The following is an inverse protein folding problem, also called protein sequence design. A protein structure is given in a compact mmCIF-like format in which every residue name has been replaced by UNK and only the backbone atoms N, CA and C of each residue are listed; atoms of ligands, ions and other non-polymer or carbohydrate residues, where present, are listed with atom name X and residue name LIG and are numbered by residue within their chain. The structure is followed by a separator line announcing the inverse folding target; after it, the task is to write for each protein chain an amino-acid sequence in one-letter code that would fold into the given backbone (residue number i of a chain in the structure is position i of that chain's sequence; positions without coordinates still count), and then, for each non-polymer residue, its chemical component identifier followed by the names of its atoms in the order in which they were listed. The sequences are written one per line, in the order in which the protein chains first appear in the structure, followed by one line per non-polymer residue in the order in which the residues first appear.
data_IF_027020124740
#
_entry.id   IF_027020124740
#
_cell.length_a   1.000
_cell.length_b   1.000
_cell.length_c   1.000
_cell.angle_alpha   90.00
_cell.angle_beta   90.00
_cell.angle_gamma   90.00
#
_symmetry.space_group_name_H-M   'P 1'
#
loop_
_entity.id
_entity.type
_entity.pdbx_description
1 polymer ?
#
# COMPACT_ATOMS: atom_id res chain seq x y z
N UNK A 1 4.88 10.47 -3.40
CA UNK A 1 3.72 10.53 -2.88
C UNK A 1 2.07 9.65 -3.23
N UNK A 2 1.88 9.66 -4.32
CA UNK A 2 0.79 8.68 -4.84
C UNK A 2 0.67 6.93 -3.62
N UNK A 3 2.20 6.49 -4.13
CA UNK A 3 2.31 4.63 -3.59
C UNK A 3 2.53 4.92 -2.41
N UNK A 4 2.72 5.89 -1.20
CA UNK A 4 2.64 5.93 -0.04
C UNK A 4 1.42 6.22 0.47
N UNK A 5 0.53 7.19 -0.41
CA UNK A 5 -1.18 7.28 -0.25
C UNK A 5 -1.90 6.27 -0.58
N UNK A 6 -2.02 5.69 -1.43
CA UNK A 6 -2.76 4.55 -1.88
C UNK A 6 -2.35 3.23 -0.68
N UNK A 7 -0.99 2.88 -0.31
CA UNK A 7 -0.94 1.47 -0.05
C UNK A 7 -1.13 2.33 1.85
N UNK A 8 -0.77 3.30 2.22
CA UNK A 8 -0.92 3.98 3.43
C UNK A 8 -2.57 3.56 3.97
N UNK A 9 -3.12 4.02 3.03
CA UNK A 9 -4.52 3.99 3.05
C UNK A 9 -4.94 2.60 3.76
N UNK A 10 -4.56 1.80 2.81
CA UNK A 10 -4.94 0.48 3.03
C UNK A 10 -4.40 -0.24 4.47
N UNK A 11 -2.65 0.08 4.26
CA UNK A 11 -2.49 -0.51 5.87
C UNK A 11 -3.35 0.15 7.16
N UNK A 12 -3.60 1.33 6.99
CA UNK A 12 -4.60 1.89 8.02
C UNK A 12 -5.96 1.17 8.73
N UNK A 13 -6.45 0.45 7.29
CA UNK A 13 -7.62 -0.14 7.79
C UNK A 13 -7.31 -1.37 7.98
N UNK A 14 -6.14 -2.11 7.27
CA UNK A 14 -5.82 -3.51 7.78
C UNK A 14 -4.70 -3.61 9.55
N UNK A 15 -4.28 -2.48 9.81
CA UNK A 15 -3.92 -2.57 11.38
C UNK A 15 -5.15 -2.16 12.46
N UNK A 16 -6.12 -1.42 11.80
CA UNK A 16 -7.38 -1.63 12.21
C UNK A 16 -8.06 -2.19 12.91
N UNK A 17 -8.12 -3.35 11.94
CA UNK A 17 -8.69 -5.23 11.84
C UNK A 17 -7.90 -5.70 12.15
N UNK A 18 -6.68 -5.83 12.41
CA UNK A 18 -5.57 -6.35 13.14
C UNK A 18 -5.41 -6.34 14.40
N UNK A 19 -5.72 -5.21 15.18
CA UNK A 19 -5.85 -4.53 16.57
C UNK A 19 -6.85 -5.30 17.86
N UNK A 20 -7.50 -5.90 16.49
CA UNK A 20 -8.93 -6.28 17.08
C UNK A 20 -8.50 -8.13 16.74
N UNK A 21 -7.59 -8.49 15.96
CA UNK A 21 -6.98 -10.08 16.21
C UNK A 21 -7.30 -10.65 17.27
N UNK A 22 -7.91 -12.01 17.13
CA UNK A 22 -8.02 -13.30 18.28
C UNK A 22 -6.13 -13.64 18.73
N UNK A 23 -5.58 -13.35 18.15
CA UNK A 23 -3.66 -13.56 18.52
C UNK A 23 -2.97 -12.56 19.41
N UNK A 24 -2.85 -12.71 20.13
CA UNK A 24 -2.25 -11.49 21.11
C UNK A 24 -1.07 -10.91 20.22
N UNK A 25 -0.21 -11.72 20.22
CA UNK A 25 1.28 -10.71 19.09
C UNK A 25 0.63 -10.14 17.94
N UNK A 26 -0.12 -10.67 16.93
CA UNK A 26 -0.50 -9.93 15.95
C UNK A 26 -1.35 -8.42 16.56
N UNK A 27 -2.31 -8.57 17.26
CA UNK A 27 -2.58 -7.82 18.06
C UNK A 27 -2.09 -6.05 18.73
N UNK A 28 -0.64 -7.10 19.40
CA UNK A 28 0.20 -5.91 20.07
C UNK A 28 1.05 -5.29 19.21
N UNK A 29 1.60 -5.93 17.65
CA UNK A 29 2.13 -5.24 16.92
C UNK A 29 1.30 -4.27 16.21
N UNK A 30 0.07 -4.67 16.01
CA UNK A 30 -0.79 -3.83 15.56
C UNK A 30 -0.99 -2.48 16.28
N UNK A 31 -1.27 -2.69 17.39
CA UNK A 31 -1.40 -1.64 18.37
C UNK A 31 -0.41 -0.78 18.30
N UNK A 32 0.92 -1.66 18.44
CA UNK A 32 2.18 -0.63 17.98
C UNK A 32 2.36 0.16 17.22
N UNK A 33 1.71 -0.60 15.49
CA UNK A 33 2.14 0.16 14.46
C UNK A 33 1.06 1.40 13.79
N UNK A 34 -0.18 1.36 14.68
CA UNK A 34 -1.65 2.13 14.29
C UNK A 34 -1.05 3.55 14.16
N UNK A 35 0.04 4.20 15.03
CA UNK A 35 0.06 5.79 15.03
C UNK A 35 1.40 5.96 13.99
N UNK A 36 2.06 4.83 13.94
CA UNK A 36 2.97 5.70 12.43
C UNK A 36 2.52 5.24 11.39
N UNK A 37 1.47 4.13 11.15
CA UNK A 37 0.68 4.11 9.98
C UNK A 37 -0.14 5.43 9.76
N UNK A 38 -0.99 5.74 10.64
CA UNK A 38 -2.03 6.84 10.57
C UNK A 38 -1.35 8.31 10.26
N UNK A 39 0.39 8.34 10.89
CA UNK A 39 1.15 10.16 10.24
C UNK A 39 1.52 9.55 9.15
N UNK A 40 2.03 8.09 8.60
CA UNK A 40 2.23 7.74 6.45
C UNK A 40 0.84 8.02 5.76
N UNK A 41 -0.18 7.46 6.67
CA UNK A 41 -1.41 8.31 5.99
C UNK A 41 -2.03 9.78 5.77
N UNK A 42 -1.69 10.78 7.06
CA UNK A 42 -2.48 12.14 7.12
C UNK A 42 -0.85 12.62 6.24
N UNK A 43 -0.07 12.55 6.16
CA UNK A 43 1.39 13.21 5.80
C UNK A 43 1.06 12.76 4.37
N UNK A 44 0.99 12.04 3.50
CA UNK A 44 0.74 11.45 2.31
C UNK A 44 -0.37 11.92 1.56
N UNK A 45 -1.30 11.86 2.20
CA UNK A 45 -2.44 12.55 1.79
C UNK A 45 -2.94 14.21 2.00
N UNK A 46 -2.16 14.86 2.80
CA UNK A 46 -2.14 16.10 3.00
C UNK A 46 -1.07 16.40 1.39
N UNK A 47 -0.05 15.90 1.20
CA UNK A 47 0.62 16.36 0.17
C UNK A 47 -0.44 15.67 -1.94
N UNK A 48 -0.93 14.93 -1.46
CA UNK A 48 -1.23 14.55 -2.45
C UNK A 48 -2.76 15.70 -2.87
N UNK A 49 -3.37 16.10 -1.90
CA UNK A 49 -4.07 16.88 -2.00
C UNK A 49 -3.07 18.69 -2.17
N UNK A 50 -1.69 18.33 -1.71
CA UNK A 50 -1.40 20.10 -1.95
C UNK A 50 -0.96 19.92 -3.69
N UNK A 51 -0.41 18.77 -3.95
CA UNK A 51 -0.04 18.87 -5.24
C UNK A 51 -1.34 18.82 -6.45
N UNK A 52 -2.54 18.33 -6.01
CA UNK A 52 -3.63 18.45 -6.40
C UNK A 52 -4.48 19.56 -7.50
N UNK A 53 -4.24 20.53 -5.61
CA UNK A 53 -5.03 22.12 -6.11
C UNK A 53 -3.81 22.50 -6.07
N UNK A 54 -2.26 22.46 -6.65
CA UNK A 54 -1.27 23.43 -6.66
C UNK A 54 -1.31 23.81 -7.78
N UNK A 55 -0.02 23.48 -8.41
CA UNK A 55 0.63 24.15 -9.61
C UNK A 55 0.35 23.22 -10.85
N UNK A 56 -0.44 23.89 -12.23
CA UNK A 56 -0.97 23.15 -13.28
C UNK A 56 0.14 22.05 -13.48
N UNK A 57 1.54 22.07 -13.06
CA UNK A 57 2.94 21.37 -13.09
C UNK A 57 2.85 19.89 -12.35
N UNK A 58 2.49 20.76 -10.81
CA UNK A 58 2.12 19.33 -9.44
C UNK A 58 0.77 18.66 -9.97
N UNK A 59 -0.02 19.11 -10.64
CA UNK A 59 -1.79 18.59 -10.80
C UNK A 59 -1.17 17.19 -11.96
N UNK A 60 -0.61 17.93 -12.82
CA UNK A 60 -0.26 16.59 -13.89
C UNK A 60 -0.11 15.46 -13.21
N UNK A 61 1.80 15.66 -13.02
CA UNK A 61 2.84 14.83 -11.89
C UNK A 61 2.11 14.34 -10.92
N UNK A 62 1.23 14.45 -10.44
CA UNK A 62 0.64 13.43 -9.42
C UNK A 62 -0.62 12.95 -9.91
N UNK A 63 -1.48 13.28 -10.57
CA UNK A 63 -2.14 12.74 -11.45
C UNK A 63 -1.10 11.13 -12.53
N UNK A 64 -0.73 11.29 -13.18
CA UNK A 64 0.48 10.66 -13.87
C UNK A 64 0.99 9.52 -12.89
N UNK A 65 1.40 10.14 -11.90
CA UNK A 65 1.46 8.93 -10.80
C UNK A 65 0.65 8.32 -10.46
N UNK A 66 -0.82 8.65 -10.10
CA UNK A 66 -1.99 7.56 -9.55
C UNK A 66 -2.16 7.30 -11.03
N UNK A 67 -1.97 7.41 -12.21
CA UNK A 67 -2.80 6.66 -12.86
C UNK A 67 -1.95 5.41 -13.39
N UNK A 68 -0.07 5.85 -13.16
CA UNK A 68 0.52 4.34 -13.50
C UNK A 68 0.48 3.61 -11.74
N UNK A 69 0.21 3.86 -11.20
CA UNK A 69 0.33 3.23 -9.61
C UNK A 69 -1.02 2.46 -9.87
N UNK A 70 -2.28 2.69 -10.54
CA UNK A 70 -3.58 2.06 -10.15
C UNK A 70 -3.67 0.75 -10.14
N UNK A 71 -2.62 0.08 -11.49
CA UNK A 71 -3.07 -1.01 -11.70
C UNK A 71 -2.62 -2.17 -11.10
N UNK A 72 -1.65 -1.66 -9.62
CA UNK A 72 -1.26 -2.31 -8.78
C UNK A 72 -2.13 -2.30 -7.54
N UNK A 73 -3.73 -1.62 -7.96
CA UNK A 73 -3.86 -2.11 -6.13
C UNK A 73 -5.23 -2.77 -6.11
N UNK A 74 -5.45 -3.66 -7.00
CA UNK A 74 -5.91 -4.71 -6.95
C UNK A 74 -5.42 -5.71 -6.45
N UNK A 75 -4.15 -5.93 -6.48
CA UNK A 75 -3.49 -7.17 -5.55
C UNK A 75 -3.48 -7.15 -4.30
N UNK A 76 -3.48 -5.89 -3.83
CA UNK A 76 -3.52 -5.78 -2.16
C UNK A 76 -4.62 -6.35 -1.49
N UNK A 77 -5.76 -6.47 -2.52
CA UNK A 77 -7.22 -6.85 -1.56
C UNK A 77 -6.62 -8.57 -2.30
N UNK A 78 -5.82 -9.11 -2.65
CA UNK A 78 -6.41 -10.60 -2.82
C UNK A 78 -5.08 -11.57 -1.79
N UNK A 79 -6.00 -12.51 -1.45
CA UNK A 79 -5.93 -13.44 0.10
C UNK A 79 -4.69 -14.10 -1.08
N UNK A 80 -3.74 -15.11 -0.12
CA UNK A 80 -2.86 -15.78 -0.44
C UNK A 80 -3.23 -17.03 0.52
N UNK A 81 -2.74 -18.54 0.39
CA UNK A 81 -2.79 -19.41 1.14
C UNK A 81 -2.19 -19.06 2.44
N UNK A 82 -1.77 -18.39 2.85
CA UNK A 82 -1.24 -18.60 4.54
C UNK A 82 -2.80 -17.15 5.02
N UNK A 83 -2.92 -16.44 4.56
CA UNK A 83 -3.90 -15.64 4.75
C UNK A 83 -5.27 -15.86 4.71
N UNK A 84 -5.31 -17.33 3.70
CA UNK A 84 -6.76 -18.36 4.13
C UNK A 84 -6.48 -18.69 4.91
N UNK A 85 -5.80 -19.83 5.70
CA UNK A 85 -5.62 -20.41 6.82
C UNK A 85 -5.39 -19.10 7.96
N UNK A 86 -5.12 -18.14 8.14
CA UNK A 86 -5.47 -17.05 8.98
C UNK A 86 -6.92 -17.04 9.29
N UNK A 87 -7.50 -16.90 8.37
CA UNK A 87 -8.73 -16.37 7.83
C UNK A 87 -9.63 -17.42 8.73
N UNK A 88 -9.64 -18.71 8.28
CA UNK A 88 -10.30 -19.79 8.73
C UNK A 88 -9.74 -20.39 9.63
N UNK A 89 -8.70 -19.42 10.96
CA UNK A 89 -8.57 -19.95 12.07
C UNK A 89 -9.31 -18.51 13.13
N UNK A 90 -10.00 -17.48 12.24
CA UNK A 90 -10.52 -16.02 13.28
C UNK A 90 -9.43 -15.29 13.44
N UNK A 91 -8.21 -15.20 12.92
CA UNK A 91 -6.93 -14.44 13.56
C UNK A 91 -7.34 -13.62 12.95
N UNK A 92 -7.28 -13.61 11.77
CA UNK A 92 -7.64 -12.21 10.54
C UNK A 92 -8.45 -12.07 9.68
N UNK A 93 -9.32 -10.84 9.43
CA UNK A 93 -10.30 -10.41 8.47
C UNK A 93 -9.73 -10.57 6.91
N UNK A 94 -10.35 -11.18 5.86
CA UNK A 94 -10.10 -11.33 4.68
C UNK A 94 -9.75 -9.78 4.00
N UNK A 95 -8.75 -9.70 3.09
CA UNK A 95 -8.44 -8.55 3.05
C UNK A 95 -9.56 -8.16 1.73
N UNK A 96 -10.24 -8.49 1.03
CA UNK A 96 -11.65 -8.30 -0.02
C UNK A 96 -12.39 -6.99 0.75
N UNK A 97 -12.36 -7.46 2.24
CA UNK A 97 -13.46 -6.46 2.90
C UNK A 97 -13.07 -4.89 3.19
N UNK A 98 -11.65 -4.74 2.86
CA UNK A 98 -11.41 -3.77 3.06
C UNK A 98 -11.79 -2.60 1.56
N UNK A 99 -11.77 -3.10 0.85
CA UNK A 99 -11.42 -2.45 -0.75
C UNK A 99 -12.82 -1.53 -0.29
N UNK A 100 -14.55 -1.86 -0.12
CA UNK A 100 -15.29 -0.53 -0.35
C UNK A 100 -14.78 0.64 0.76
N UNK A 101 -14.04 0.68 1.94
CA UNK A 101 -13.38 1.45 2.97
C UNK A 101 -12.24 2.26 2.06
N UNK A 102 -11.35 1.83 1.48
CA UNK A 102 -10.04 2.03 0.76
C UNK A 102 -10.60 2.79 -0.63
N UNK A 103 -11.39 2.44 -1.33
CA UNK A 103 -12.32 2.86 -2.22
C UNK A 103 -12.62 4.51 -2.13
N UNK A 104 -13.61 3.83 -0.81
CA UNK A 104 -14.24 5.40 -1.03
C UNK A 104 -13.61 6.48 -0.15
N UNK A 105 -12.14 6.16 1.15
CA UNK A 105 -11.26 7.21 1.30
C UNK A 105 -10.20 7.95 0.48
N UNK A 106 -9.79 7.22 -0.52
CA UNK A 106 -9.43 7.09 -1.57
C UNK A 106 -10.24 8.79 -3.01
N UNK A 107 -11.15 7.60 -3.17
CA UNK A 107 -12.14 8.46 -3.63
C UNK A 107 -12.30 10.06 -3.35
N UNK A 108 -12.56 10.15 -2.45
CA UNK A 108 -12.87 11.60 -1.64
C UNK A 108 -11.88 12.68 -1.46
N UNK A 109 -10.83 11.72 -1.36
CA UNK A 109 -9.30 12.50 -1.30
C UNK A 109 -9.03 12.57 -3.11
N UNK A 110 -9.20 12.02 -3.84
CA UNK A 110 -8.99 12.69 -5.13
C UNK A 110 -9.62 13.45 -5.68
N UNK A 111 -11.23 13.62 -5.26
CA UNK A 111 -12.27 14.72 -5.29
C UNK A 111 -11.79 15.92 -4.88
N UNK A 112 -11.07 15.69 -3.46
CA UNK A 112 -10.97 16.90 -2.53
C UNK A 112 -10.12 17.82 -3.41
N UNK A 113 -8.79 16.44 -4.02
CA UNK A 113 -7.90 17.16 -4.56
C UNK A 113 -7.40 17.35 -6.36
N UNK A 114 -8.80 17.52 -6.21
CA UNK A 114 -8.89 17.85 -8.09
C UNK A 114 -8.24 16.96 -8.96
N UNK A 115 -8.60 16.06 -8.58
CA UNK A 115 -7.74 14.47 -9.63
C UNK A 115 -9.12 13.96 -9.94
N UNK A 116 -8.50 12.80 -10.95
CA UNK A 116 -9.52 12.00 -11.48
C UNK A 116 -9.55 10.70 -11.09
N UNK A 117 -10.53 10.11 -10.40
CA UNK A 117 -9.96 8.28 -10.33
C UNK A 117 -9.57 7.89 -11.49
N UNK A 118 -9.16 6.47 -11.81
CA UNK A 118 -8.51 6.18 -13.19
C UNK A 118 -9.79 5.18 -13.17
N UNK A 119 -10.09 5.17 -14.59
CA UNK A 119 -11.45 4.23 -15.23
C UNK A 119 -10.24 2.75 -16.05
N UNK A 120 -11.02 2.07 -15.87
CA UNK A 120 -10.97 0.88 -16.67
C UNK A 120 -9.69 0.07 -17.22
N UNK A 121 -9.21 0.43 -16.00
CA UNK A 121 -7.49 -0.11 -15.90
C UNK A 121 -7.83 -1.97 -15.59
N UNK A 122 -6.83 -2.27 -16.54
CA UNK A 122 -6.18 -3.66 -15.98
C UNK A 122 -5.54 -3.69 -15.17
N UNK A 123 -6.07 -4.45 -13.94
CA UNK A 123 -5.86 -4.55 -12.98
C UNK A 123 -4.12 -6.18 -12.72
N UNK A 124 -2.87 -5.29 -12.44
CA UNK A 124 -2.11 -6.58 -12.37
C UNK A 124 -2.17 -7.33 -10.76
N UNK A 125 -2.11 -8.58 -11.19
CA UNK A 125 -2.01 -9.43 -10.36
C UNK A 125 -0.50 -10.50 -10.13
N UNK A 126 -0.52 -11.42 -8.48
CA UNK A 126 0.41 -11.91 -8.59
C UNK A 126 1.73 -11.84 -7.88
N UNK A 127 1.77 -10.72 -7.37
CA UNK A 127 2.56 -10.05 -6.10
C UNK A 127 3.44 -11.01 -5.35
N UNK A 128 2.36 -11.16 -5.13
CA UNK A 128 2.51 -12.27 -3.54
C UNK A 128 2.93 -13.88 -4.16
N UNK A 129 2.51 -14.32 -5.15
CA UNK A 129 3.14 -15.23 -5.96
C UNK A 129 4.38 -14.98 -6.51
N UNK A 130 5.24 -14.21 -6.07
CA UNK A 130 6.66 -13.86 -6.92
C UNK A 130 6.53 -13.27 -8.23
N UNK A 131 5.08 -13.15 -8.94
CA UNK A 131 5.41 -12.23 -10.09
C UNK A 131 5.34 -10.44 -10.40
N UNK A 132 6.81 -10.27 -10.12
CA UNK A 132 7.25 -8.32 -9.91
C UNK A 132 7.49 -8.32 -11.69
N UNK A 133 7.33 -7.02 -11.70
CA UNK A 133 8.31 -5.81 -13.08
C UNK A 133 9.95 -6.36 -12.95
N UNK A 134 10.37 -6.04 -14.06
CA UNK A 134 11.75 -6.27 -13.90
C UNK A 134 12.32 -5.65 -13.04
N UNK A 135 11.70 -4.31 -12.57
CA UNK A 135 12.65 -3.48 -11.99
C UNK A 135 12.82 -4.07 -9.83
N UNK A 136 12.05 -5.30 -9.78
CA UNK A 136 12.38 -5.79 -8.68
C UNK A 136 13.86 -6.58 -8.41
N UNK A 137 14.47 -6.65 -9.74
CA UNK A 137 16.00 -7.41 -10.44
C UNK A 137 17.09 -6.00 -10.12
N UNK A 138 16.78 -5.30 -10.57
CA UNK A 138 17.71 -3.72 -10.89
C UNK A 138 17.36 -3.97 -9.34
N UNK A 139 16.56 -3.12 -8.40
CA UNK A 139 16.39 -3.01 -7.04
C UNK A 139 17.33 -4.10 -6.06
N UNK A 140 17.25 -5.11 -6.19
CA UNK A 140 17.83 -5.51 -5.61
C UNK A 140 19.40 -6.37 -5.62
N UNK A 141 19.68 -6.48 -7.35
CA UNK A 141 21.23 -6.08 -7.56
C UNK A 141 21.61 -5.03 -6.83
N UNK A 142 21.35 -3.72 -6.65
CA UNK A 142 21.82 -2.44 -5.85
C UNK A 142 21.80 -2.81 -4.57
N UNK A 143 20.70 -3.48 -3.86
CA UNK A 143 21.01 -3.46 -2.35
C UNK A 143 21.60 -4.59 -2.20
N UNK A 144 21.94 -5.67 -2.25
CA UNK A 144 22.48 -7.19 -2.26
C UNK A 144 24.13 -6.85 -2.73
N UNK A 145 24.51 -5.83 -3.46
CA UNK A 145 25.85 -5.14 -3.68
C UNK A 145 26.92 -5.29 -2.75
N UNK A 146 26.78 -4.88 -1.96
CA UNK A 146 27.81 -5.12 -0.91
C UNK A 146 27.56 -6.07 -0.23
N UNK A 147 26.69 -6.79 0.40
CA UNK A 147 26.88 -8.15 1.05
C UNK A 147 27.40 -9.05 0.14
N UNK A 148 27.39 -8.91 -0.78
CA UNK A 148 28.09 -9.88 -1.99
C UNK A 148 29.49 -10.00 -2.15
N UNK A 149 29.46 -8.39 -2.21
CA UNK A 149 30.91 -8.40 -2.44
C UNK A 149 32.08 -8.70 -1.22
N UNK A 150 31.25 -8.14 -0.27
CA UNK A 150 32.38 -8.47 0.80
C UNK A 150 31.18 -9.30 1.71
N UNK A 151 31.52 -10.63 2.14
CA UNK A 151 30.77 -11.72 2.65
C UNK A 151 31.21 -11.89 3.54
N UNK A 152 32.01 -11.79 3.98
CA UNK A 152 32.47 -11.87 5.93
C UNK A 152 32.62 -10.31 6.46
N UNK A 153 31.70 -9.34 6.28
CA UNK A 153 31.91 -8.48 6.32
C UNK A 153 30.85 -7.52 7.99
N UNK A 154 31.04 -7.25 8.84
CA UNK A 154 30.30 -7.41 9.96
C UNK A 154 29.81 -6.19 9.53
N UNK A 155 28.44 -5.88 9.38
CA UNK A 155 27.66 -4.43 8.93
C UNK A 155 26.47 -4.03 10.56
#
# INVERSE_FOLDING_TARGET
MAKIFLYSTYQKILYSHLSKSTNDDIKAIALKSIKEVDYHFKHSRAWVLRLGDGTKESKVKIQDSIDELWRFTGEIFESDDVENNLISENIITASNTYYDEWSKIVKETLQEALLTEPENVVMLTGGKKGLHTEKLGFMLAEMQYLPRTYPDAKW
#
